data_IF_221371789515
#
_entry.id   IF_221371789515
#
_cell.length_a   1.000
_cell.length_b   1.000
_cell.length_c   1.000
_cell.angle_alpha   90.00
_cell.angle_beta   90.00
_cell.angle_gamma   90.00
#
_symmetry.space_group_name_H-M   'P 1'
#
loop_
_entity.id
_entity.type
_entity.pdbx_description
1 polymer ?
#
# COMPACT_ATOMS: atom_id res chain seq x y z
N UNK A 1 25.57 12.83 -10.71
CA UNK A 1 23.89 12.41 -10.05
C UNK A 1 23.12 11.05 -10.25
N UNK A 2 23.16 10.39 -9.07
CA UNK A 2 22.57 9.12 -9.36
C UNK A 2 21.36 9.08 -8.49
N UNK A 3 19.95 8.53 -8.69
CA UNK A 3 18.79 8.43 -8.31
C UNK A 3 18.53 6.94 -7.75
N UNK A 4 18.62 6.87 -6.91
CA UNK A 4 18.18 6.21 -5.84
C UNK A 4 16.67 5.89 -5.25
N UNK A 5 16.02 5.00 -5.83
CA UNK A 5 14.72 4.94 -5.34
C UNK A 5 14.39 4.15 -3.85
N UNK A 6 13.81 4.34 -3.17
CA UNK A 6 13.73 4.28 -1.47
C UNK A 6 12.54 3.35 -1.59
N UNK A 7 12.69 2.10 -0.49
CA UNK A 7 11.83 1.19 -0.64
C UNK A 7 10.13 1.85 -0.67
N UNK A 8 9.18 1.72 -1.47
CA UNK A 8 8.04 2.11 -1.27
C UNK A 8 7.35 1.53 0.27
N UNK A 9 6.27 2.74 0.71
CA UNK A 9 5.18 1.84 1.39
C UNK A 9 3.44 1.99 1.00
N UNK A 10 2.69 1.18 0.97
CA UNK A 10 1.95 0.94 0.80
C UNK A 10 0.88 1.25 2.16
N UNK A 11 -0.18 2.07 1.81
CA UNK A 11 -0.68 2.33 2.47
C UNK A 11 -2.93 2.38 2.29
N UNK A 12 -3.09 1.46 3.02
CA UNK A 12 -4.51 0.74 2.93
C UNK A 12 -5.49 1.57 4.02
N UNK A 13 -7.03 1.19 3.20
CA UNK A 13 -7.96 2.07 4.17
C UNK A 13 -9.24 0.97 3.93
N UNK A 14 -8.96 0.47 5.26
CA UNK A 14 -10.61 -0.11 5.14
C UNK A 14 -11.93 -0.06 5.82
N UNK A 15 -12.79 -0.87 5.13
CA UNK A 15 -13.88 -0.02 6.22
C UNK A 15 -14.51 -1.42 6.95
N UNK A 16 -14.71 -1.74 8.00
CA UNK A 16 -14.99 -2.27 8.70
C UNK A 16 -17.01 -2.40 8.92
N UNK A 17 -17.55 -3.96 9.53
CA UNK A 17 -18.88 -3.85 9.19
C UNK A 17 -19.63 -3.11 9.78
N UNK A 18 -18.60 -2.50 11.21
CA UNK A 18 -19.97 -1.07 11.87
C UNK A 18 -19.72 0.44 11.65
N UNK A 19 -19.21 -0.03 10.19
CA UNK A 19 -18.56 1.56 9.30
C UNK A 19 -17.65 2.67 10.07
N UNK A 20 -16.94 1.80 10.66
CA UNK A 20 -15.57 2.23 11.68
C UNK A 20 -14.42 2.21 10.57
N UNK A 21 -13.57 3.06 10.14
CA UNK A 21 -12.45 3.49 9.21
C UNK A 21 -11.37 2.53 10.00
N UNK A 22 -10.55 1.18 9.30
CA UNK A 22 -9.17 1.18 9.65
C UNK A 22 -8.48 1.76 8.58
N UNK A 23 -7.07 1.82 8.65
CA UNK A 23 -5.74 2.51 7.99
C UNK A 23 -4.98 1.46 8.41
N UNK A 24 -4.33 0.94 7.57
CA UNK A 24 -2.88 0.11 7.74
C UNK A 24 -1.99 0.63 6.94
N UNK A 25 -0.51 0.44 7.19
CA UNK A 25 0.41 0.47 5.93
C UNK A 25 1.28 -0.58 6.42
N UNK A 26 1.81 -1.30 5.12
CA UNK A 26 2.91 -1.97 4.78
C UNK A 26 4.20 -1.18 4.44
N UNK A 27 5.45 -1.43 5.12
CA UNK A 27 6.52 -0.52 4.59
C UNK A 27 7.24 -1.74 3.57
N UNK A 28 8.46 -1.39 3.24
CA UNK A 28 9.12 -1.94 2.21
C UNK A 28 8.94 -2.79 0.96
N UNK A 29 7.71 -2.17 0.34
CA UNK A 29 7.18 -2.30 -0.78
C UNK A 29 7.53 -2.05 -2.19
N UNK A 30 8.11 -2.74 -3.40
CA UNK A 30 9.17 -2.49 -4.62
C UNK A 30 7.93 -1.54 -5.00
N UNK A 31 8.92 -0.52 -4.97
CA UNK A 31 8.36 0.66 -5.82
C UNK A 31 7.87 0.86 -7.19
N UNK A 32 8.14 -0.10 -8.00
CA UNK A 32 7.98 -0.31 -9.37
C UNK A 32 6.91 -1.49 -9.55
N UNK A 33 6.05 -2.05 -8.01
CA UNK A 33 5.20 -2.67 -7.86
C UNK A 33 3.81 -2.44 -9.13
N UNK A 34 3.17 -3.38 -9.93
CA UNK A 34 2.28 -3.12 -10.05
C UNK A 34 0.79 -2.79 -9.59
N UNK A 35 -0.15 -1.85 -10.39
CA UNK A 35 -1.32 -1.49 -9.62
C UNK A 35 -2.26 -3.13 -9.07
N UNK A 36 -2.21 -3.92 -10.07
CA UNK A 36 -2.76 -4.96 -9.82
C UNK A 36 -1.95 -5.98 -8.96
N UNK A 37 -0.61 -6.38 -8.83
CA UNK A 37 -0.30 -6.91 -7.59
C UNK A 37 -0.72 -6.03 -6.50
N UNK A 38 -0.64 -5.39 -6.06
CA UNK A 38 -1.02 -4.38 -5.07
C UNK A 38 -2.40 -4.23 -4.83
N UNK A 39 -3.38 -4.38 -5.64
CA UNK A 39 -4.92 -4.98 -5.65
C UNK A 39 -4.80 -6.11 -5.18
N UNK A 40 -4.25 -6.73 -5.31
CA UNK A 40 -5.04 -8.25 -5.52
C UNK A 40 -4.58 -8.87 -3.97
N UNK A 41 -3.07 -8.23 -3.78
CA UNK A 41 -2.46 -8.95 -2.07
C UNK A 41 -3.38 -7.65 -0.99
N UNK A 42 -3.99 -6.34 -1.47
CA UNK A 42 -4.94 -6.15 -0.79
C UNK A 42 -6.54 -6.70 -0.17
N UNK A 43 -7.03 -6.90 -1.35
CA UNK A 43 -7.91 -7.94 -1.53
C UNK A 43 -7.74 -9.14 -0.48
N UNK A 44 -6.48 -9.70 -0.97
CA UNK A 44 -7.01 -11.09 -0.27
C UNK A 44 -6.92 -10.47 1.34
N UNK A 45 -6.09 -9.40 1.52
CA UNK A 45 -5.50 -8.91 3.45
C UNK A 45 -7.05 -8.66 3.65
N UNK A 46 -7.89 -7.68 2.95
CA UNK A 46 -9.34 -7.42 2.99
C UNK A 46 -10.21 -8.83 3.35
N UNK A 47 -9.82 -9.98 3.02
CA UNK A 47 -10.64 -11.03 2.99
C UNK A 47 -10.17 -11.38 3.94
N UNK A 48 -9.24 -12.01 4.62
CA UNK A 48 -8.29 -12.63 5.91
C UNK A 48 -9.05 -11.63 7.09
N UNK A 49 -9.38 -10.33 6.67
CA UNK A 49 -9.74 -9.81 8.06
C UNK A 49 -11.16 -9.30 8.16
N UNK A 50 -12.25 -9.97 6.98
CA UNK A 50 -13.54 -9.72 6.67
C UNK A 50 -13.83 -8.66 6.91
N UNK A 51 -12.25 -7.69 6.37
CA UNK A 51 -12.84 -6.00 5.89
C UNK A 51 -13.63 -5.62 4.16
N UNK A 52 -13.55 -4.56 4.25
CA UNK A 52 -14.01 -3.72 2.37
C UNK A 52 -13.17 -2.99 2.73
N UNK A 53 -12.35 -3.09 1.11
CA UNK A 53 -11.24 -2.23 0.36
C UNK A 53 -12.03 -1.25 0.26
N UNK A 54 -11.71 -0.39 0.79
CA UNK A 54 -11.94 1.11 0.71
C UNK A 54 -10.92 1.62 -0.41
N UNK A 55 -9.47 2.47 0.07
CA UNK A 55 -8.66 3.21 -0.79
C UNK A 55 -7.30 2.26 -0.47
N UNK A 56 -6.72 2.53 -1.69
CA UNK A 56 -5.08 1.77 -1.55
C UNK A 56 -4.07 3.12 -2.42
N UNK A 57 -2.80 3.11 -2.09
CA UNK A 57 -2.07 4.19 -2.12
C UNK A 57 -0.89 3.72 -2.10
N UNK A 58 -0.08 3.50 -3.13
CA UNK A 58 1.39 3.18 -2.87
C UNK A 58 2.49 4.51 -3.03
N UNK A 59 2.68 5.07 -1.62
CA UNK A 59 4.03 6.10 -1.81
C UNK A 59 5.15 5.36 -1.91
N UNK A 60 5.53 6.35 -2.92
CA UNK A 60 7.18 6.20 -2.91
C UNK A 60 7.94 7.29 -3.18
N UNK A 61 9.66 7.51 -2.67
CA UNK A 61 10.40 8.58 -2.52
C UNK A 61 11.30 8.02 -3.05
N UNK A 62 12.11 9.14 -3.41
CA UNK A 62 13.31 9.19 -4.73
C UNK A 62 14.74 9.99 -3.46
N UNK A 63 15.51 9.82 -3.58
CA UNK A 63 16.91 10.33 -3.58
C UNK A 63 18.18 10.68 -4.06
N UNK A 64 18.22 11.80 -4.29
CA UNK A 64 19.18 12.46 -5.77
C UNK A 64 20.27 12.68 -4.66
N UNK A 65 21.50 12.00 -5.21
CA UNK A 65 22.75 11.63 -4.66
C UNK A 65 23.74 12.57 -5.78
N UNK A 66 24.21 14.10 -5.63
CA UNK A 66 25.35 14.58 -6.23
C UNK A 66 26.49 13.65 -6.87
#
# INVERSE_FOLDING_TARGET
>A
MTVLQNPGRLDMVFTLSDSSIRRERIGNVIPTALDQDLYDITVAIANLLNDVLFDIRLATSKTYAA
#
